data_IF_879964696149
#
_entry.id   IF_879964696149
#
_cell.length_a   1.000
_cell.length_b   1.000
_cell.length_c   1.000
_cell.angle_alpha   90.00
_cell.angle_beta   90.00
_cell.angle_gamma   90.00
#
_symmetry.space_group_name_H-M   'P 1'
#
loop_
_entity.id
_entity.type
_entity.pdbx_description
1 polymer ?
#
# COMPACT_ATOMS: atom_id res chain seq x y z
N UNK A 1 6.80 -22.05 -25.69
CA UNK A 1 7.31 -20.80 -25.00
C UNK A 1 7.55 -21.12 -23.49
N UNK A 2 8.48 -20.78 -23.06
CA UNK A 2 9.24 -21.08 -21.51
C UNK A 2 7.99 -19.94 -20.53
N UNK A 3 6.87 -20.29 -19.91
CA UNK A 3 6.81 -19.08 -19.52
C UNK A 3 7.77 -18.71 -18.45
N UNK A 4 7.93 -17.02 -17.94
CA UNK A 4 8.85 -16.18 -17.92
C UNK A 4 8.80 -17.03 -16.03
N UNK A 5 10.46 -17.14 -15.50
CA UNK A 5 10.47 -18.12 -14.52
C UNK A 5 10.30 -16.33 -13.32
N UNK A 6 9.55 -15.99 -13.10
CA UNK A 6 9.28 -15.11 -12.00
C UNK A 6 9.57 -15.13 -10.44
N UNK A 7 10.63 -14.49 -10.23
CA UNK A 7 10.80 -14.70 -8.48
C UNK A 7 9.42 -15.14 -7.82
N UNK A 8 9.33 -15.65 -6.43
CA UNK A 8 8.18 -15.34 -5.46
C UNK A 8 8.46 -13.86 -5.02
N UNK A 9 7.51 -13.32 -4.97
CA UNK A 9 7.26 -12.25 -3.98
C UNK A 9 6.14 -12.18 -2.95
N UNK A 10 6.18 -11.92 -1.68
CA UNK A 10 4.95 -11.20 -1.08
C UNK A 10 5.15 -9.65 -0.81
N UNK A 11 3.65 -9.88 -1.23
CA UNK A 11 3.39 -8.05 -1.05
C UNK A 11 2.24 -7.87 -0.15
N UNK A 12 2.42 -6.70 0.45
CA UNK A 12 1.50 -6.33 1.66
C UNK A 12 1.15 -5.04 1.76
N UNK A 13 -0.34 -4.27 1.36
CA UNK A 13 -0.90 -3.24 1.44
C UNK A 13 -0.74 -2.65 2.71
N UNK A 14 0.07 -1.28 3.01
CA UNK A 14 -0.14 -0.14 4.38
C UNK A 14 -1.50 -0.84 4.78
N UNK A 15 -1.42 -0.52 6.21
CA UNK A 15 -2.04 -0.74 7.54
C UNK A 15 -3.25 0.52 7.37
N UNK A 16 -4.21 0.45 7.91
CA UNK A 16 -5.01 1.44 8.10
C UNK A 16 -4.93 2.82 8.39
N UNK A 17 -4.82 4.17 7.67
CA UNK A 17 -4.90 5.46 8.36
C UNK A 17 -6.21 5.68 8.52
N UNK A 18 -6.05 7.46 9.27
CA UNK A 18 -7.63 7.69 9.50
C UNK A 18 -8.43 8.45 8.62
N UNK A 19 -7.50 8.87 7.31
CA UNK A 19 -8.29 8.69 5.98
C UNK A 19 -8.78 7.97 4.90
N UNK A 20 -8.17 6.56 5.48
CA UNK A 20 -8.65 5.27 5.39
C UNK A 20 -10.21 5.07 5.98
N UNK A 21 -9.47 5.19 6.83
CA UNK A 21 -11.01 4.96 7.95
C UNK A 21 -12.45 6.07 7.47
N UNK A 22 -12.11 7.44 7.01
CA UNK A 22 -12.98 8.41 7.27
C UNK A 22 -13.50 8.47 5.53
N UNK A 23 -13.06 7.27 4.64
CA UNK A 23 -13.57 7.21 3.20
C UNK A 23 -12.24 8.53 2.50
N UNK A 24 -11.27 9.01 2.88
CA UNK A 24 -10.84 10.10 2.04
C UNK A 24 -10.20 9.95 1.09
N UNK A 25 -9.83 10.20 -0.28
CA UNK A 25 -9.09 10.23 -0.96
C UNK A 25 -7.49 10.72 -0.68
N UNK A 26 -6.56 9.85 -0.10
CA UNK A 26 -5.33 9.74 -0.02
C UNK A 26 -4.03 10.23 -0.42
N UNK A 27 -3.98 9.30 -1.87
CA UNK A 27 -2.85 9.49 -2.89
C UNK A 27 -1.52 9.89 -2.29
N UNK A 28 -0.94 11.03 -2.96
CA UNK A 28 0.63 10.74 -2.39
C UNK A 28 0.63 11.71 -0.94
N UNK A 29 -0.40 11.95 -0.26
CA UNK A 29 -0.48 13.07 0.90
C UNK A 29 -0.02 12.20 1.90
N UNK A 30 1.25 11.92 2.87
CA UNK A 30 1.69 11.56 3.91
C UNK A 30 1.12 11.30 5.53
N UNK A 31 -0.03 10.83 5.34
CA UNK A 31 -1.08 9.98 6.00
C UNK A 31 -0.43 9.16 7.50
N UNK A 32 -0.27 9.03 8.49
CA UNK A 32 0.61 8.10 9.24
C UNK A 32 -0.95 6.83 9.26
N UNK A 33 -0.56 5.85 9.73
CA UNK A 33 -0.79 4.95 10.42
C UNK A 33 -1.96 5.22 11.55
N UNK A 34 -2.88 4.68 11.66
CA UNK A 34 -4.02 4.80 13.08
C UNK A 34 -3.77 3.71 13.55
N UNK A 35 -4.07 3.43 14.74
CA UNK A 35 -4.15 2.57 16.01
C UNK A 35 -4.67 1.01 15.36
N UNK A 36 -5.53 1.15 14.30
CA UNK A 36 -6.20 -0.22 13.71
C UNK A 36 -5.05 -0.86 12.51
N UNK A 37 -4.55 0.27 11.68
CA UNK A 37 -3.35 -0.40 11.26
C UNK A 37 -2.10 -0.96 11.55
N UNK A 38 -1.82 -0.11 12.61
CA UNK A 38 -0.53 -0.49 13.64
C UNK A 38 -0.95 -2.10 13.84
N UNK A 39 -1.98 -2.39 14.47
CA UNK A 39 -2.28 -3.65 14.73
C UNK A 39 -2.62 -4.63 13.59
N UNK A 40 -2.98 -4.20 12.52
CA UNK A 40 -2.86 -4.93 10.64
C UNK A 40 -1.45 -5.20 10.64
N UNK A 41 -0.60 -4.44 10.40
CA UNK A 41 0.73 -4.46 10.13
C UNK A 41 1.59 -5.29 11.01
N UNK A 42 1.39 -5.38 12.42
CA UNK A 42 1.95 -6.43 13.31
C UNK A 42 1.31 -7.83 13.15
N UNK A 43 -0.04 -8.18 12.88
CA UNK A 43 -0.50 -9.25 12.45
C UNK A 43 -0.25 -9.76 11.07
N UNK A 44 0.43 -8.84 10.09
CA UNK A 44 0.68 -9.44 9.15
C UNK A 44 2.39 -9.63 9.18
N UNK A 45 3.04 -9.47 9.95
CA UNK A 45 4.05 -9.77 10.60
C UNK A 45 4.43 -10.71 10.86
N UNK A 46 3.55 -11.52 11.84
CA UNK A 46 3.03 -12.71 12.07
C UNK A 46 2.70 -13.27 11.08
N UNK A 47 1.71 -13.24 9.65
CA UNK A 47 1.74 -14.19 9.50
C UNK A 47 2.60 -14.18 8.03
N UNK A 48 3.35 -13.22 7.56
CA UNK A 48 4.77 -13.35 7.04
C UNK A 48 5.59 -14.52 7.32
N UNK A 49 5.40 -14.28 9.01
CA UNK A 49 6.80 -15.41 9.58
C UNK A 49 6.62 -16.35 9.54
N UNK A 50 4.83 -16.85 9.68
CA UNK A 50 4.41 -18.52 9.27
C UNK A 50 4.66 -18.55 7.98
N UNK A 51 4.44 -17.98 6.98
CA UNK A 51 4.35 -18.71 5.30
C UNK A 51 6.17 -18.50 4.88
N UNK A 52 6.79 -17.81 5.59
CA UNK A 52 8.14 -17.84 4.97
C UNK A 52 8.54 -19.79 5.88
N UNK A 53 8.78 -19.95 6.94
CA UNK A 53 8.93 -20.63 8.02
C UNK A 53 7.81 -21.84 7.08
N UNK A 54 6.99 -22.37 6.64
CA UNK A 54 5.94 -23.19 5.98
C UNK A 54 6.99 -23.27 4.49
N UNK A 55 7.00 -22.42 4.43
CA UNK A 55 7.74 -22.82 2.74
C UNK A 55 9.76 -22.56 2.42
N UNK A 56 9.92 -22.87 4.06
CA UNK A 56 11.57 -23.19 3.93
C UNK A 56 12.38 -21.49 3.40
N UNK A 57 11.85 -20.50 3.26
CA UNK A 57 12.28 -19.43 2.94
C UNK A 57 13.08 -18.66 4.23
N UNK A 58 14.80 -18.17 3.89
CA UNK A 58 15.15 -17.66 4.79
C UNK A 58 14.76 -15.90 4.72
N UNK A 59 14.16 -15.36 5.78
CA UNK A 59 13.75 -14.26 5.58
C UNK A 59 14.48 -13.29 5.42
N UNK A 60 16.61 -13.50 5.63
CA UNK A 60 17.69 -12.97 5.51
C UNK A 60 18.13 -13.29 3.81
N UNK A 61 17.25 -13.80 3.18
CA UNK A 61 17.54 -14.09 1.83
C UNK A 61 16.84 -13.31 0.92
N UNK A 62 15.71 -12.12 1.53
CA UNK A 62 14.57 -11.68 0.54
C UNK A 62 14.85 -10.07 0.39
N UNK A 63 14.69 -9.09 -0.48
CA UNK A 63 14.58 -7.84 -0.38
C UNK A 63 13.93 -7.35 -0.04
N UNK A 64 13.82 -6.66 1.10
CA UNK A 64 12.75 -5.99 1.28
C UNK A 64 12.38 -4.29 1.31
N UNK A 65 11.21 -4.19 -0.01
CA UNK A 65 11.07 -2.92 -0.23
C UNK A 65 10.12 -2.44 0.09
N UNK A 66 10.06 -1.13 0.43
CA UNK A 66 8.98 -0.28 0.80
C UNK A 66 8.41 1.09 0.38
N UNK A 67 7.40 1.50 -0.01
CA UNK A 67 7.23 3.14 0.17
C UNK A 67 7.76 4.33 0.62
N UNK A 68 8.42 5.28 0.51
CA UNK A 68 8.85 6.44 1.63
C UNK A 68 7.82 6.71 2.30
N UNK A 69 6.80 6.71 1.95
CA UNK A 69 5.18 7.24 3.08
C UNK A 69 5.26 6.68 4.33
N UNK A 70 5.06 7.18 5.67
CA UNK A 70 5.22 7.15 6.60
C UNK A 70 4.20 5.66 6.60
N UNK A 71 3.25 5.31 6.15
CA UNK A 71 2.08 4.17 6.55
C UNK A 71 2.38 2.95 5.77
N UNK A 72 3.82 3.20 4.60
CA UNK A 72 3.87 1.84 4.07
C UNK A 72 5.35 1.88 4.85
N UNK A 73 6.19 2.59 5.27
CA UNK A 73 7.37 2.57 5.91
C UNK A 73 7.35 2.10 7.34
N UNK A 74 5.96 2.44 8.30
CA UNK A 74 5.65 1.79 9.42
C UNK A 74 5.28 0.57 9.56
N UNK A 75 4.24 0.35 8.08
CA UNK A 75 3.80 -0.85 7.90
C UNK A 75 5.22 -2.26 8.23
N UNK A 76 5.99 -1.65 7.29
CA UNK A 76 7.28 -2.33 6.86
C UNK A 76 7.67 -2.45 8.10
N UNK A 77 8.04 -1.45 8.90
CA UNK A 77 9.29 -1.92 10.23
C UNK A 77 8.51 -2.52 10.79
N UNK A 78 7.13 -2.43 11.52
CA UNK A 78 6.32 -3.52 12.04
C UNK A 78 6.18 -5.04 11.58
N UNK A 79 6.18 -5.31 10.22
CA UNK A 79 5.71 -6.02 10.32
C UNK A 79 6.94 -7.28 10.38
N UNK A 80 8.14 -6.38 10.38
CA UNK A 80 10.01 -6.68 10.38
C UNK A 80 10.37 -7.19 11.89
N UNK A 81 9.41 -6.28 12.63
CA UNK A 81 9.51 -6.61 14.17
C UNK A 81 8.96 -8.15 14.40
N UNK A 82 8.24 -8.74 13.54
CA UNK A 82 7.99 -10.06 14.32
C UNK A 82 8.89 -11.48 13.99
N UNK A 83 10.26 -10.48 13.25
CA UNK A 83 11.38 -11.93 13.11
C UNK A 83 12.14 -11.53 14.17
N UNK A 84 12.87 -12.68 15.14
CA UNK A 84 13.91 -12.46 15.95
C UNK A 84 15.29 -12.80 15.09
N UNK A 85 15.53 -12.71 14.00
CA UNK A 85 16.54 -12.46 12.98
C UNK A 85 16.91 -10.84 12.76
N UNK A 86 18.31 -10.72 12.52
CA UNK A 86 18.64 -9.75 12.11
C UNK A 86 18.30 -9.36 10.12
N UNK A 87 17.46 -8.75 10.14
CA UNK A 87 16.91 -8.87 8.20
C UNK A 87 17.85 -7.69 7.68
N UNK A 88 18.07 -8.00 6.54
CA UNK A 88 18.74 -6.79 5.39
C UNK A 88 17.80 -5.89 5.24
N UNK A 89 18.46 -4.65 5.09
CA UNK A 89 17.92 -3.47 5.29
C UNK A 89 16.84 -3.16 4.69
N UNK A 90 15.95 -2.37 4.69
CA UNK A 90 14.56 -1.95 3.88
C UNK A 90 15.17 -1.17 2.39
N UNK A 91 15.05 -1.40 1.23
CA UNK A 91 15.05 -0.34 0.44
C UNK A 91 13.91 0.51 -0.03
N UNK A 92 13.99 1.68 0.34
CA UNK A 92 12.98 2.70 0.38
C UNK A 92 12.90 3.07 -1.05
N UNK A 93 12.02 2.32 -1.63
CA UNK A 93 12.17 3.11 -3.73
C UNK A 93 10.56 4.23 -3.63
N UNK A 94 10.50 5.44 -4.42
CA UNK A 94 9.98 6.33 -4.52
C UNK A 94 8.94 5.93 -5.97
N UNK A 95 9.23 5.05 -6.48
CA UNK A 95 8.24 4.56 -7.57
C UNK A 95 6.94 3.55 -7.28
N UNK A 96 7.31 3.29 -5.56
CA UNK A 96 6.11 2.72 -4.78
C UNK A 96 4.99 3.46 -3.83
N UNK A 97 5.45 5.04 -4.33
CA UNK A 97 4.61 6.10 -3.87
C UNK A 97 3.35 5.62 -4.75
N UNK A 98 1.97 6.15 -3.76
CA UNK A 98 0.86 6.35 -4.65
C UNK A 98 1.07 7.22 -5.47
N UNK A 99 -0.01 6.94 -6.39
CA UNK A 99 -0.21 8.03 -7.59
C UNK A 99 -0.53 9.52 -6.98
N UNK A 100 -0.64 10.47 -7.29
CA UNK A 100 -1.43 11.73 -6.98
C UNK A 100 -2.70 11.90 -6.96
N UNK A 101 -3.32 12.16 -6.45
CA UNK A 101 -5.26 12.90 -6.40
C UNK A 101 -5.40 14.13 -6.72
N UNK A 102 -4.30 14.71 -6.72
CA UNK A 102 -4.46 16.59 -6.45
C UNK A 102 -5.52 16.86 -5.88
N UNK A 103 -6.63 17.59 -6.64
CA UNK A 103 -7.45 18.27 -5.38
C UNK A 103 -8.32 17.49 -5.01
N UNK A 104 -8.25 16.36 -5.28
CA UNK A 104 -9.44 15.46 -4.32
C UNK A 104 -8.37 14.81 -2.70
N UNK A 105 -7.14 15.30 -2.74
CA UNK A 105 -6.50 14.78 -1.59
C UNK A 105 -7.09 15.37 -0.46
N UNK A 106 -7.84 14.67 0.07
CA UNK A 106 -8.41 14.90 1.10
C UNK A 106 -9.86 14.88 1.42
N UNK A 107 -10.35 14.96 0.17
CA UNK A 107 -11.98 15.17 -0.50
C UNK A 107 -12.79 13.16 0.35
N UNK A 108 -14.01 13.25 0.75
CA UNK A 108 -14.63 12.37 0.72
C UNK A 108 -14.27 11.80 -0.69
N UNK A 109 -14.95 10.36 -0.97
CA UNK A 109 -15.03 9.43 -1.89
C UNK A 109 -16.57 10.02 -2.66
N UNK A 110 -17.39 9.83 -1.60
CA UNK A 110 -18.79 10.93 -2.12
C UNK A 110 -18.95 12.17 -2.25
N UNK A 111 -18.04 12.75 -2.04
CA UNK A 111 -17.80 14.32 -2.31
C UNK A 111 -17.74 14.41 -3.75
N UNK A 112 -16.49 13.82 -4.19
CA UNK A 112 -15.87 13.42 -5.30
C UNK A 112 -16.66 12.96 -6.40
N UNK A 113 -17.37 11.65 -5.67
CA UNK A 113 -18.50 10.69 -6.55
C UNK A 113 -19.79 11.72 -6.94
N UNK A 114 -20.34 12.54 -6.34
CA UNK A 114 -21.29 13.67 -6.76
C UNK A 114 -21.03 14.63 -7.92
N UNK A 115 -19.71 14.78 -8.13
CA UNK A 115 -19.46 16.18 -9.10
C UNK A 115 -18.69 15.20 -10.22
N UNK A 116 -18.21 14.06 -10.13
CA UNK A 116 -17.88 13.43 -11.14
C UNK A 116 -17.85 11.69 -11.80
N UNK A 117 -19.02 11.70 -12.48
CA UNK A 117 -20.38 10.82 -12.72
C UNK A 117 -19.13 9.41 -13.10
N UNK A 118 -17.98 9.50 -13.83
CA UNK A 118 -16.76 8.27 -13.93
C UNK A 118 -16.23 8.03 -13.00
N UNK A 119 -16.26 8.49 -11.62
CA UNK A 119 -15.79 7.94 -10.12
C UNK A 119 -16.95 7.24 -9.41
N UNK A 120 -18.50 7.26 -9.92
CA UNK A 120 -19.58 7.27 -9.29
C UNK A 120 -19.33 5.14 -8.39
N UNK A 121 -20.07 5.02 -7.89
CA UNK A 121 -20.02 3.45 -7.66
C UNK A 121 -20.64 2.74 -8.52
N UNK A 122 -19.87 1.93 -8.91
CA UNK A 122 -20.44 0.74 -9.83
C UNK A 122 -19.22 -0.24 -10.72
N UNK A 123 -19.50 -0.53 -12.19
CA UNK A 123 -18.34 -0.56 -13.11
C UNK A 123 -17.33 0.23 -13.73
N UNK A 124 -16.13 -0.08 -13.34
CA UNK A 124 -14.75 0.41 -13.29
C UNK A 124 -15.01 0.80 -15.38
N UNK A 125 -15.51 1.42 -15.97
CA UNK A 125 -15.15 1.42 -17.13
C UNK A 125 -13.67 2.14 -17.99
N UNK A 126 -13.22 2.42 -19.25
CA UNK A 126 -12.18 3.27 -19.85
C UNK A 126 -12.00 5.16 -18.88
N UNK A 127 -13.40 5.08 -18.35
CA UNK A 127 -13.10 6.27 -18.00
C UNK A 127 -13.05 6.62 -16.85
N UNK A 128 -13.10 5.74 -16.15
CA UNK A 128 -12.31 5.68 -14.62
C UNK A 128 -11.28 5.62 -14.65
N UNK A 129 -10.42 4.75 -15.51
CA UNK A 129 -8.79 4.68 -15.54
C UNK A 129 -8.15 6.02 -16.69
N UNK A 130 -8.87 6.66 -17.33
CA UNK A 130 -8.44 7.27 -17.65
C UNK A 130 -8.39 8.95 -16.90
N UNK A 131 -9.44 8.80 -15.98
CA UNK A 131 -9.29 10.10 -15.20
C UNK A 131 -8.58 10.70 -14.51
N UNK A 132 -8.62 11.37 -14.84
CA UNK A 132 -6.93 12.82 -13.88
C UNK A 132 -7.94 13.72 -13.52
N UNK A 133 -7.32 13.97 -12.49
CA UNK A 133 -7.67 14.63 -11.14
C UNK A 133 -6.71 16.14 -11.61
N UNK A 134 -7.33 17.58 -11.36
CA UNK A 134 -6.38 18.62 -11.57
C UNK A 134 -5.60 18.09 -10.57
N UNK A 135 -4.16 18.56 -10.87
CA UNK A 135 -3.00 18.46 -10.20
C UNK A 135 -2.62 17.07 -9.97
N UNK A 136 -3.62 15.75 -10.45
CA UNK A 136 -3.28 14.80 -10.01
C UNK A 136 -2.69 13.91 -11.40
N UNK A 137 -2.45 12.82 -11.14
CA UNK A 137 -2.10 11.33 -12.03
C UNK A 137 -3.38 10.43 -12.18
N UNK A 138 -3.26 9.98 -13.68
CA UNK A 138 -4.13 8.83 -13.51
C UNK A 138 -3.06 7.96 -13.86
N UNK A 139 -4.37 6.13 -13.48
CA UNK A 139 -3.82 5.09 -13.19
C UNK A 139 -3.04 4.58 -14.79
#
# INVERSE_FOLDING_TARGET
MTTPDWPDFYFARHGETDWNAEHRYQGSRDIPLNRRGQLQADANGVLLRRLLEESGTDPQSLNWFASPLSRASETMDRMRAAFDVELPPVIHDRRLIEISFGDFEGLLHSEVAQKHEALAPGERDESYWAFRPNGGENY
#
